data_IF_351898582623
#
_entry.id   IF_351898582623
#
_cell.length_a   1.000
_cell.length_b   1.000
_cell.length_c   1.000
_cell.angle_alpha   90.00
_cell.angle_beta   90.00
_cell.angle_gamma   90.00
#
_symmetry.space_group_name_H-M   'P 1'
#
loop_
_entity.id
_entity.type
_entity.pdbx_description
1 polymer ?
#
# COMPACT_ATOMS: atom_id res chain seq x y z
N UNK A 1 -13.19 -19.67 66.83
CA UNK A 1 -12.04 -20.95 65.81
C UNK A 1 -12.80 -19.71 64.70
N UNK A 2 -11.56 -19.15 63.92
CA UNK A 2 -12.30 -18.45 62.84
C UNK A 2 -11.41 -19.35 61.63
N UNK A 3 -12.58 -19.70 60.66
CA UNK A 3 -12.45 -21.12 59.39
C UNK A 3 -12.28 -19.62 58.54
N UNK A 4 -11.22 -19.63 57.95
CA UNK A 4 -11.23 -17.74 56.60
C UNK A 4 -11.45 -19.01 55.37
N UNK A 5 -12.60 -18.08 54.81
CA UNK A 5 -12.98 -18.59 53.24
C UNK A 5 -12.50 -18.21 52.23
N UNK A 6 -12.01 -19.16 51.49
CA UNK A 6 -11.26 -18.16 50.06
C UNK A 6 -12.31 -18.43 49.03
N UNK A 7 -12.99 -17.42 48.60
CA UNK A 7 -13.75 -17.03 47.62
C UNK A 7 -12.70 -16.77 46.37
N UNK A 8 -12.30 -18.07 45.56
CA UNK A 8 -11.71 -17.31 43.90
C UNK A 8 -12.38 -16.99 43.18
N UNK A 9 -12.72 -15.70 42.56
CA UNK A 9 -13.24 -14.99 41.91
C UNK A 9 -12.34 -15.50 40.63
N UNK A 10 -13.09 -15.87 39.85
CA UNK A 10 -12.50 -16.18 38.20
C UNK A 10 -12.56 -14.58 37.41
N UNK A 11 -10.89 -14.81 36.99
CA UNK A 11 -10.58 -13.49 36.33
C UNK A 11 -10.75 -14.06 34.99
N UNK A 12 -12.08 -13.09 34.51
CA UNK A 12 -12.00 -13.55 32.98
C UNK A 12 -11.48 -12.74 32.23
N UNK A 13 -10.33 -13.04 31.45
CA UNK A 13 -9.88 -12.85 30.51
C UNK A 13 -10.74 -12.19 29.11
N UNK A 14 -10.83 -11.15 29.02
CA UNK A 14 -11.39 -10.33 27.82
C UNK A 14 -10.17 -10.55 26.97
N UNK A 15 -10.50 -11.25 26.31
CA UNK A 15 -8.90 -11.27 24.97
C UNK A 15 -9.70 -9.80 24.42
N UNK A 16 -8.99 -8.89 24.14
CA UNK A 16 -9.06 -7.65 23.16
C UNK A 16 -9.37 -8.43 21.59
N UNK A 17 -10.44 -7.92 21.28
CA UNK A 17 -10.62 -8.26 19.29
C UNK A 17 -9.31 -6.85 18.70
N UNK A 18 -8.12 -7.63 18.68
CA UNK A 18 -7.48 -6.91 17.50
C UNK A 18 -8.23 -6.42 16.23
N UNK A 19 -8.85 -5.58 16.42
CA UNK A 19 -9.03 -5.54 14.93
C UNK A 19 -7.76 -5.41 13.89
N UNK A 20 -7.75 -6.15 12.76
CA UNK A 20 -7.27 -5.94 11.69
C UNK A 20 -7.19 -4.63 10.87
N UNK A 21 -6.00 -3.68 11.71
CA UNK A 21 -5.89 -2.76 11.75
C UNK A 21 -5.09 -2.36 10.21
N UNK A 22 -6.09 -1.70 9.16
CA UNK A 22 -5.44 -1.67 7.79
C UNK A 22 -5.13 -0.48 7.91
N UNK A 23 -3.70 -0.36 7.45
CA UNK A 23 -2.64 0.81 7.62
C UNK A 23 -2.80 1.25 6.30
N UNK A 24 -3.38 2.54 5.69
CA UNK A 24 -3.15 3.22 4.53
C UNK A 24 -2.22 4.74 4.39
N UNK A 25 -0.92 4.63 3.64
CA UNK A 25 -0.23 5.70 3.68
C UNK A 25 0.27 6.10 1.97
N UNK A 26 0.37 7.58 1.84
CA UNK A 26 0.73 8.42 0.92
C UNK A 26 2.17 8.04 0.49
N UNK A 27 2.56 7.66 -0.47
CA UNK A 27 4.53 7.38 -0.77
C UNK A 27 4.41 8.02 -2.10
N UNK A 28 5.53 9.20 -1.91
CA UNK A 28 6.13 9.73 -3.03
C UNK A 28 7.61 9.14 -3.46
N UNK A 29 7.16 8.96 -4.52
CA UNK A 29 8.41 8.47 -5.53
C UNK A 29 8.58 9.28 -6.48
N UNK A 30 10.39 9.37 -7.39
CA UNK A 30 10.53 10.37 -8.20
C UNK A 30 11.08 9.23 -9.57
N UNK A 31 10.32 9.73 -10.67
CA UNK A 31 10.95 8.81 -12.02
C UNK A 31 11.22 9.27 -13.10
N UNK A 32 12.77 9.52 -13.55
CA UNK A 32 13.18 10.29 -14.81
C UNK A 32 12.91 11.83 -14.46
N UNK A 33 13.08 12.38 -12.87
CA UNK A 33 12.86 13.82 -12.45
C UNK A 33 11.26 14.04 -12.59
N UNK A 34 10.52 13.07 -12.60
CA UNK A 34 8.82 13.59 -12.35
C UNK A 34 8.42 12.88 -10.74
N UNK A 35 7.78 14.11 -10.09
CA UNK A 35 7.41 13.41 -8.91
C UNK A 35 5.98 12.85 -8.85
N UNK A 36 6.04 11.71 -8.28
CA UNK A 36 4.69 10.91 -8.22
C UNK A 36 4.35 10.82 -7.13
N UNK A 37 3.02 10.50 -6.50
CA UNK A 37 2.19 9.92 -5.31
C UNK A 37 1.52 8.50 -5.22
N UNK A 38 2.09 7.53 -4.99
CA UNK A 38 1.01 6.77 -5.13
C UNK A 38 0.33 6.19 -3.72
N UNK A 39 -0.47 5.18 -3.01
CA UNK A 39 -0.99 4.84 -1.96
C UNK A 39 -0.91 3.33 -1.70
N UNK A 40 -0.43 3.19 -0.46
CA UNK A 40 0.52 1.75 -0.22
C UNK A 40 -0.78 1.41 0.93
N UNK A 41 -1.32 0.04 1.19
CA UNK A 41 -2.00 -0.40 2.25
C UNK A 41 -2.08 -1.78 2.50
N UNK A 42 -1.44 -1.81 4.22
CA UNK A 42 -1.15 -2.94 4.86
C UNK A 42 -1.64 -3.61 5.44
N UNK A 43 -1.73 -4.73 6.20
CA UNK A 43 -2.26 -5.05 7.53
C UNK A 43 -1.52 -5.06 8.65
N UNK A 44 -1.48 -4.41 9.53
CA UNK A 44 -0.53 -4.25 10.51
C UNK A 44 -0.50 -5.55 11.46
N UNK A 45 -1.60 -5.69 11.57
CA UNK A 45 -1.30 -7.05 12.08
C UNK A 45 -0.71 -8.61 11.76
N UNK A 46 -0.33 -8.58 10.19
CA UNK A 46 0.61 -9.58 9.47
C UNK A 46 2.09 -9.17 9.75
N UNK A 47 2.76 -9.73 10.29
CA UNK A 47 4.27 -9.85 10.52
C UNK A 47 4.88 -10.17 8.80
N UNK A 48 4.04 -11.43 8.46
CA UNK A 48 4.66 -11.48 7.12
C UNK A 48 3.73 -11.82 5.81
N UNK A 49 3.27 -11.10 4.62
CA UNK A 49 2.75 -10.65 3.75
C UNK A 49 2.54 -11.49 2.50
N UNK A 50 1.43 -11.61 2.08
CA UNK A 50 1.42 -12.40 1.08
C UNK A 50 2.43 -12.50 -0.45
N UNK A 51 2.67 -11.15 -0.54
CA UNK A 51 3.12 -10.80 -1.44
C UNK A 51 2.87 -9.31 -1.51
N UNK A 52 3.75 -8.40 -2.72
CA UNK A 52 3.19 -7.11 -3.18
C UNK A 52 2.24 -7.52 -4.45
N UNK A 53 0.82 -6.19 -4.44
CA UNK A 53 0.41 -6.37 -5.53
C UNK A 53 0.46 -4.91 -5.98
N UNK A 54 0.53 -4.75 -7.22
CA UNK A 54 0.72 -3.02 -8.17
C UNK A 54 -1.17 -2.76 -8.50
N UNK A 55 -1.46 -2.05 -7.95
CA UNK A 55 -2.74 -1.30 -8.99
C UNK A 55 -2.15 -0.18 -9.67
N UNK A 56 -2.63 -0.12 -11.02
CA UNK A 56 -2.63 0.56 -12.10
C UNK A 56 -3.77 1.35 -12.00
N UNK A 57 -3.91 2.52 -11.96
CA UNK A 57 -5.33 3.47 -11.70
C UNK A 57 -5.87 3.51 -13.04
N UNK A 58 -6.99 3.81 -13.50
CA UNK A 58 -7.65 3.63 -14.47
C UNK A 58 -7.38 4.73 -15.06
N UNK A 59 -8.22 5.01 -16.76
CA UNK A 59 -7.65 6.40 -17.26
C UNK A 59 -7.96 7.55 -17.11
N UNK A 60 -8.81 7.93 -15.70
CA UNK A 60 -9.14 9.20 -15.17
C UNK A 60 -8.03 9.35 -14.06
N UNK A 61 -7.11 9.03 -13.66
CA UNK A 61 -5.97 9.24 -12.67
C UNK A 61 -6.62 8.04 -11.43
N UNK A 62 -5.52 8.59 -10.69
CA UNK A 62 -5.64 8.38 -9.21
C UNK A 62 -6.84 8.93 -8.29
N UNK A 63 -7.45 7.51 -7.93
CA UNK A 63 -8.52 8.11 -6.97
C UNK A 63 -8.97 7.55 -5.49
N UNK A 64 -9.76 7.59 -4.70
CA UNK A 64 -10.40 6.88 -3.94
C UNK A 64 -10.63 5.60 -4.01
N UNK A 65 -11.08 5.50 -5.33
CA UNK A 65 -11.11 3.76 -5.85
C UNK A 65 -10.43 2.99 -5.43
N UNK A 66 -8.77 3.61 -6.00
CA UNK A 66 -7.92 2.92 -6.12
C UNK A 66 -7.35 2.35 -4.95
N UNK A 67 -7.48 3.72 -3.72
CA UNK A 67 -6.85 3.40 -2.52
C UNK A 67 -7.89 2.25 -1.55
N UNK A 68 -9.40 2.23 -1.57
CA UNK A 68 -10.24 1.51 -1.91
C UNK A 68 -9.91 -0.31 -1.77
N UNK A 69 -9.48 -0.25 -3.01
CA UNK A 69 -8.98 -1.70 -3.70
C UNK A 69 -7.64 -2.03 -2.79
N UNK A 70 -7.00 -1.21 -2.61
CA UNK A 70 -5.39 -1.70 -2.02
C UNK A 70 -5.49 -1.94 -0.38
N UNK A 71 -6.68 -1.48 0.42
CA UNK A 71 -7.29 -1.99 1.39
C UNK A 71 -7.73 -3.24 1.65
N UNK A 72 -8.56 -3.07 0.62
CA UNK A 72 -9.16 -4.78 0.58
C UNK A 72 -8.10 -6.11 0.03
N UNK A 73 -7.11 -5.65 -0.84
CA UNK A 73 -6.06 -6.45 -0.98
C UNK A 73 -5.27 -6.46 0.46
N UNK A 74 -5.05 -5.68 1.16
CA UNK A 74 -4.51 -5.55 2.17
C UNK A 74 -5.11 -6.41 3.39
N UNK A 75 -6.38 -6.37 3.27
CA UNK A 75 -7.20 -7.01 4.29
C UNK A 75 -7.36 -8.55 3.79
N UNK A 76 -7.09 -8.69 2.20
CA UNK A 76 -6.95 -10.31 2.08
C UNK A 76 -5.39 -10.78 2.27
N UNK A 77 -4.73 -10.20 2.64
CA UNK A 77 -3.33 -10.05 3.41
C UNK A 77 -1.84 -10.05 2.36
N UNK A 78 -2.13 -8.83 1.26
CA UNK A 78 -0.98 -8.52 0.55
C UNK A 78 -0.71 -7.20 1.07
N UNK A 79 0.61 -6.82 0.75
CA UNK A 79 1.08 -5.54 0.26
C UNK A 79 0.24 -4.90 -0.31
N UNK A 80 -0.69 -3.91 -0.78
CA UNK A 80 -1.15 -3.18 -2.11
C UNK A 80 -0.25 -2.34 -2.33
N UNK A 81 0.02 -1.69 -3.35
CA UNK A 81 0.57 -0.18 -4.12
C UNK A 81 -0.26 -0.17 -5.34
N UNK A 82 -1.06 0.78 -5.17
CA UNK A 82 -1.67 1.83 -5.98
C UNK A 82 -0.73 3.02 -6.34
N UNK A 83 -0.74 2.80 -8.13
CA UNK A 83 0.79 3.33 -8.16
C UNK A 83 -0.20 4.91 -9.38
N UNK A 84 0.59 5.94 -9.25
CA UNK A 84 -0.15 7.26 -9.88
C UNK A 84 1.33 7.02 -11.25
N UNK A 85 0.56 6.91 -12.11
CA UNK A 85 1.42 7.11 -13.69
C UNK A 85 1.18 8.75 -14.12
N UNK A 86 0.50 9.48 -13.90
CA UNK A 86 0.51 10.83 -14.86
C UNK A 86 0.94 11.68 -14.01
N UNK A 87 1.54 11.64 -12.36
CA UNK A 87 2.51 12.63 -12.14
C UNK A 87 1.60 13.21 -10.51
N UNK A 88 2.69 13.50 -9.23
CA UNK A 88 1.28 14.17 -8.46
C UNK A 88 1.02 15.04 -8.43
N UNK A 89 1.16 15.88 -9.10
CA UNK A 89 0.61 17.51 -9.97
C UNK A 89 -0.49 17.45 -10.49
N UNK A 90 -1.17 15.89 -11.09
CA UNK A 90 -1.93 15.61 -12.49
C UNK A 90 -3.09 15.38 -11.60
N UNK A 91 -4.28 16.02 -11.59
CA UNK A 91 -5.39 15.48 -11.38
C UNK A 91 -6.81 16.20 -11.91
N UNK A 92 -6.52 14.99 -13.32
CA UNK A 92 -7.85 15.47 -14.34
C UNK A 92 -9.29 15.55 -14.12
N UNK A 93 -9.79 16.49 -14.29
CA UNK A 93 -11.35 16.67 -14.03
C UNK A 93 -12.31 16.86 -15.46
N UNK A 94 -11.59 16.54 -16.60
CA UNK A 94 -12.80 16.07 -18.21
C UNK A 94 -12.42 15.32 -18.93
N UNK A 95 -13.11 14.47 -19.51
CA UNK A 95 -12.92 13.53 -20.56
C UNK A 95 -11.52 13.75 -21.38
N UNK A 96 -11.73 15.12 -21.65
CA UNK A 96 -10.51 15.46 -22.45
C UNK A 96 -9.29 15.62 -21.58
N UNK A 97 -9.36 15.92 -20.76
CA UNK A 97 -7.70 15.58 -19.92
C UNK A 97 -7.10 14.49 -19.58
N UNK A 98 -8.43 13.61 -19.36
CA UNK A 98 -7.92 11.98 -19.37
C UNK A 98 -7.79 11.49 -20.71
N UNK A 99 -8.30 11.46 -21.49
CA UNK A 99 -7.98 11.66 -22.92
C UNK A 99 -6.46 11.85 -22.83
N UNK A 100 -6.12 12.57 -22.92
CA UNK A 100 -4.63 13.10 -22.94
C UNK A 100 -3.54 12.64 -22.37
N UNK A 101 -3.96 12.82 -21.14
CA UNK A 101 -3.11 11.63 -20.50
C UNK A 101 -2.62 10.29 -20.20
N UNK A 102 -3.68 9.69 -20.57
CA UNK A 102 -4.04 8.33 -21.03
C UNK A 102 -3.62 8.07 -22.48
N UNK A 103 -3.21 8.69 -23.15
CA UNK A 103 -3.04 9.04 -24.70
C UNK A 103 -1.42 8.95 -24.73
N UNK A 104 -0.46 10.09 -24.13
CA UNK A 104 0.20 10.53 -24.36
C UNK A 104 1.13 9.17 -23.96
N UNK A 105 0.58 8.19 -22.84
CA UNK A 105 1.33 6.75 -22.42
C UNK A 105 1.32 5.77 -23.28
N UNK A 106 0.06 5.99 -24.29
CA UNK A 106 0.07 4.94 -24.91
C UNK A 106 0.49 4.76 -25.98
N UNK A 107 0.79 6.17 -26.33
CA UNK A 107 1.72 6.76 -27.55
C UNK A 107 3.57 6.12 -27.13
N UNK A 108 3.54 6.35 -25.42
CA UNK A 108 5.11 6.18 -25.26
C UNK A 108 5.16 4.66 -24.68
N UNK A 109 5.33 3.83 -25.16
CA UNK A 109 4.96 2.78 -24.21
C UNK A 109 6.41 2.51 -23.66
N UNK A 110 7.33 2.90 -23.63
CA UNK A 110 8.54 2.96 -23.15
C UNK A 110 8.74 4.05 -21.48
N UNK A 111 7.82 5.24 -21.83
CA UNK A 111 7.97 5.98 -20.68
C UNK A 111 6.85 5.08 -19.77
N UNK A 112 5.71 4.60 -20.56
CA UNK A 112 4.84 3.90 -19.48
C UNK A 112 5.23 2.73 -18.58
N UNK A 113 5.92 2.32 -18.98
CA UNK A 113 7.26 1.02 -18.64
C UNK A 113 7.86 1.57 -17.71
N UNK A 114 8.32 2.83 -17.80
CA UNK A 114 9.81 3.37 -17.10
C UNK A 114 8.75 3.85 -15.52
N UNK A 115 7.75 4.39 -15.82
CA UNK A 115 6.92 4.81 -14.58
C UNK A 115 6.16 3.95 -13.97
N UNK A 116 5.79 2.69 -14.67
CA UNK A 116 5.13 1.84 -13.89
C UNK A 116 6.44 0.44 -12.96
N UNK A 117 7.82 1.07 -13.20
CA UNK A 117 9.10 0.38 -12.90
C UNK A 117 9.13 1.70 -11.68
N UNK A 118 9.23 2.59 -11.45
CA UNK A 118 8.98 3.32 -10.54
C UNK A 118 9.21 3.41 -8.94
N UNK A 119 8.16 2.25 -8.40
CA UNK A 119 8.16 1.63 -7.78
C UNK A 119 8.68 1.46 -6.69
N UNK A 120 9.13 0.27 -7.26
CA UNK A 120 10.47 -0.65 -7.76
C UNK A 120 12.38 -0.13 -7.36
N UNK A 121 12.25 0.72 -7.66
CA UNK A 121 13.55 1.35 -7.74
C UNK A 121 14.07 2.18 -6.48
N UNK A 122 13.39 1.88 -5.46
CA UNK A 122 14.16 1.90 -3.82
C UNK A 122 15.19 0.82 -3.84
N UNK A 123 16.54 1.41 -3.76
CA UNK A 123 18.04 0.48 -3.52
C UNK A 123 17.48 -1.07 -2.58
N UNK A 124 17.25 -1.62 -3.30
CA UNK A 124 17.05 -3.04 -2.19
C UNK A 124 18.52 -3.22 -1.28
N UNK A 125 17.96 -2.66 -0.19
CA UNK A 125 18.63 -3.21 0.71
C UNK A 125 19.04 -4.44 0.82
N UNK A 126 20.13 -5.40 0.25
CA UNK A 126 20.34 -6.76 0.37
C UNK A 126 20.61 -6.89 2.31
N UNK A 127 19.66 -8.15 2.59
CA UNK A 127 19.78 -8.25 3.64
C UNK A 127 21.51 -8.68 4.15
N UNK A 128 22.00 -7.64 5.22
CA UNK A 128 22.94 -8.03 5.34
C UNK A 128 23.44 -9.86 6.01
N UNK A 129 24.08 -10.64 4.78
CA UNK A 129 24.48 -11.42 5.01
C UNK A 129 25.50 -12.13 6.53
N UNK A 130 24.91 -12.71 7.14
CA UNK A 130 25.61 -12.90 8.42
C UNK A 130 26.69 -13.17 8.36
N UNK A 131 27.63 -12.49 8.61
CA UNK A 131 28.90 -12.80 8.96
C UNK A 131 29.11 -14.06 10.25
N UNK A 132 29.66 -15.22 9.98
CA UNK A 132 29.90 -16.33 10.61
C UNK A 132 31.48 -16.04 10.98
N UNK A 133 31.52 -15.56 12.01
CA UNK A 133 32.76 -15.77 12.66
C UNK A 133 33.19 -17.24 13.03
#
# INVERSE_FOLDING_TARGET
>A
MIRTAFITLPFLAAAGLASAEITGEYHRYSVGGVEFEGYVARNSDLETTKGTVLIVHDWDGMTAYEERRAEMLAAAGYTAFAIDVYGADENPQSIDENRALSGALYQDRALFRQRLMGPSQRPRRSPARPTTS
#
